data_IF_767514506361
#
_entry.id   IF_767514506361
#
_cell.length_a   1.000
_cell.length_b   1.000
_cell.length_c   1.000
_cell.angle_alpha   90.00
_cell.angle_beta   90.00
_cell.angle_gamma   90.00
#
_symmetry.space_group_name_H-M   'P 1'
#
loop_
_entity.id
_entity.type
_entity.pdbx_description
1 polymer ?
#
# COMPACT_ATOMS: atom_id res chain seq x y z
N UNK A 1 22.70 -5.04 -11.13
CA UNK A 1 22.02 -5.75 -11.03
C UNK A 1 21.34 -6.66 -9.89
N UNK A 2 22.53 -6.82 -9.05
CA UNK A 2 21.59 -7.43 -7.24
C UNK A 2 20.52 -6.40 -7.16
N UNK A 3 20.60 -5.32 -6.98
CA UNK A 3 19.80 -4.14 -6.56
C UNK A 3 18.33 -4.25 -7.60
N UNK A 4 18.46 -4.44 -8.13
CA UNK A 4 17.16 -4.11 -8.89
C UNK A 4 16.25 -5.49 -9.09
N UNK A 5 16.96 -6.50 -8.69
CA UNK A 5 16.36 -7.97 -8.99
C UNK A 5 15.94 -8.14 -7.06
N UNK A 6 16.43 -7.62 -6.41
CA UNK A 6 16.03 -7.46 -4.72
C UNK A 6 14.74 -7.17 -4.43
N UNK A 7 14.82 -5.33 -5.00
CA UNK A 7 13.83 -4.97 -5.16
C UNK A 7 12.28 -5.46 -5.63
N UNK A 8 12.61 -6.04 -6.93
CA UNK A 8 11.20 -6.63 -8.23
C UNK A 8 11.27 -7.94 -7.18
N UNK A 9 11.62 -8.81 -6.66
CA UNK A 9 11.32 -9.55 -5.60
C UNK A 9 10.99 -9.27 -4.58
N UNK A 10 11.18 -8.47 -4.06
CA UNK A 10 10.55 -7.67 -2.77
C UNK A 10 8.91 -7.32 -3.04
N UNK A 11 9.15 -6.36 -4.21
CA UNK A 11 7.34 -6.04 -4.49
C UNK A 11 6.86 -6.77 -5.20
N UNK A 12 7.33 -8.31 -5.78
CA UNK A 12 6.68 -9.23 -6.08
C UNK A 12 6.17 -10.32 -5.22
N UNK A 13 6.70 -10.52 -4.23
CA UNK A 13 6.35 -11.10 -3.29
C UNK A 13 5.41 -10.04 -2.27
N UNK A 14 4.98 -8.50 -1.69
CA UNK A 14 4.21 -8.26 -1.26
C UNK A 14 2.91 -8.47 -2.42
N UNK A 15 2.78 -8.17 -3.36
CA UNK A 15 1.84 -8.51 -4.24
C UNK A 15 0.98 -9.82 -4.01
N UNK A 16 2.20 -11.16 -4.09
CA UNK A 16 1.81 -12.35 -3.85
C UNK A 16 0.97 -12.44 -2.35
N UNK A 17 1.52 -11.96 -1.51
CA UNK A 17 0.81 -11.99 -0.45
C UNK A 17 -0.48 -11.50 -0.48
N UNK A 18 -0.60 -10.03 -1.02
CA UNK A 18 -1.97 -9.59 -0.81
C UNK A 18 -2.99 -10.25 -1.46
N UNK A 19 -2.44 -10.77 -2.65
CA UNK A 19 -3.51 -11.51 -3.61
C UNK A 19 -3.59 -13.11 -3.02
N UNK A 20 -2.86 -13.59 -2.38
CA UNK A 20 -3.31 -14.87 -1.36
C UNK A 20 -4.30 -14.25 -0.02
N UNK A 21 -3.65 -13.38 0.22
CA UNK A 21 -5.15 -13.03 1.86
C UNK A 21 -6.10 -12.48 0.61
N UNK A 22 -6.03 -11.71 0.03
CA UNK A 22 -7.47 -11.53 -0.95
C UNK A 22 -8.07 -12.91 -1.43
N UNK A 23 -7.54 -13.52 -2.55
CA UNK A 23 -7.86 -15.00 -2.93
C UNK A 23 -8.50 -16.06 -1.09
N UNK A 24 -8.32 -16.01 -0.09
CA UNK A 24 -8.28 -16.37 0.79
C UNK A 24 -10.06 -15.69 1.24
N UNK A 25 -9.93 -14.46 1.77
CA UNK A 25 -10.96 -13.74 2.06
C UNK A 25 -12.36 -13.97 0.82
N UNK A 26 -12.15 -13.96 -0.75
CA UNK A 26 -13.16 -14.32 -1.48
C UNK A 26 -13.83 -16.04 -0.96
N UNK A 27 -12.66 -16.88 -1.00
CA UNK A 27 -13.58 -18.33 -0.97
C UNK A 27 -13.70 -18.41 0.48
N UNK A 28 -13.52 -17.90 1.59
CA UNK A 28 -13.76 -18.38 3.12
C UNK A 28 -13.92 -17.18 4.22
N UNK A 29 -13.95 -16.07 3.79
CA UNK A 29 -14.92 -14.95 4.49
C UNK A 29 -15.80 -14.09 3.27
N UNK A 30 -15.53 -14.77 2.18
CA UNK A 30 -17.25 -13.76 1.66
C UNK A 30 -18.60 -14.66 1.90
N UNK A 31 -18.47 -16.38 2.15
CA UNK A 31 -19.49 -17.05 1.94
C UNK A 31 -20.04 -16.34 3.32
N UNK A 32 -19.56 -15.96 4.16
CA UNK A 32 -19.79 -16.12 5.70
C UNK A 32 -20.45 -14.31 5.95
N UNK A 33 -19.41 -13.78 5.42
CA UNK A 33 -19.94 -12.24 5.50
C UNK A 33 -19.28 -11.61 6.75
N UNK A 34 -18.53 -11.95 7.45
CA UNK A 34 -17.49 -11.70 8.91
C UNK A 34 -17.09 -12.65 10.04
N UNK A 35 -16.20 -12.36 10.04
CA UNK A 35 -15.63 -13.36 11.58
C UNK A 35 -14.53 -12.78 12.45
N UNK A 36 -14.82 -12.61 14.02
CA UNK A 36 -14.48 -12.10 14.65
C UNK A 36 -12.59 -12.44 14.79
N UNK A 37 -11.64 -11.82 14.32
CA UNK A 37 -10.47 -12.16 14.40
C UNK A 37 -9.54 -11.69 16.11
N UNK A 38 -9.56 -10.25 16.43
CA UNK A 38 -9.64 -10.00 18.07
C UNK A 38 -10.36 -9.67 18.58
N UNK A 39 -11.12 -9.96 19.84
CA UNK A 39 -12.30 -9.87 20.22
C UNK A 39 -12.48 -8.41 20.71
N UNK A 40 -13.60 -7.89 20.27
CA UNK A 40 -13.64 -6.00 20.55
C UNK A 40 -12.70 -4.98 19.68
N UNK A 41 -11.49 -5.65 18.90
CA UNK A 41 -10.57 -5.23 18.13
C UNK A 41 -10.58 -4.70 16.89
N UNK A 42 -10.71 -5.96 16.36
CA UNK A 42 -10.99 -6.27 15.07
C UNK A 42 -11.35 -7.25 14.35
N UNK A 43 -12.56 -7.40 13.56
CA UNK A 43 -13.24 -8.28 12.90
C UNK A 43 -12.88 -8.62 11.58
N UNK A 44 -12.73 -9.50 10.60
CA UNK A 44 -12.93 -9.84 9.45
C UNK A 44 -14.01 -9.74 8.98
N UNK A 45 -13.92 -8.86 7.95
CA UNK A 45 -15.22 -8.45 6.93
C UNK A 45 -15.40 -8.49 6.17
N UNK A 46 -15.59 -9.13 4.97
CA UNK A 46 -15.36 -9.02 3.52
C UNK A 46 -16.29 -8.01 2.89
N UNK A 47 -15.92 -7.27 2.17
CA UNK A 47 -16.60 -6.08 1.61
C UNK A 47 -15.65 -5.73 0.27
N UNK A 48 -16.90 -5.39 -1.27
CA UNK A 48 -15.92 -5.08 -2.33
C UNK A 48 -16.27 -3.45 -1.99
N UNK A 49 -14.61 -2.78 -2.43
CA UNK A 49 -14.52 -1.60 -2.51
C UNK A 49 -14.63 -0.96 -4.18
N UNK A 50 -15.87 -0.23 -4.50
CA UNK A 50 -15.83 0.48 -5.90
C UNK A 50 -15.08 1.69 -6.10
N UNK A 51 -14.33 1.79 -4.40
CA UNK A 51 -13.82 3.58 -4.93
C UNK A 51 -12.47 3.46 -4.01
N UNK A 52 -12.10 4.62 -3.75
CA UNK A 52 -11.00 4.66 -2.77
C UNK A 52 -11.16 4.58 -1.53
N UNK A 53 -10.49 4.92 0.28
CA UNK A 53 -11.13 5.11 1.05
C UNK A 53 -12.10 5.50 1.23
N UNK A 54 -13.13 5.27 2.01
CA UNK A 54 -14.55 5.70 2.09
C UNK A 54 -15.78 5.40 1.13
N UNK A 55 -15.46 4.86 0.36
CA UNK A 55 -15.83 4.64 -1.03
C UNK A 55 -16.14 5.85 -2.23
N UNK A 56 -14.85 6.89 -1.30
CA UNK A 56 -14.47 8.23 -2.43
C UNK A 56 -14.37 7.62 -3.85
N UNK A 57 -15.37 8.47 -4.92
CA UNK A 57 -15.04 8.41 -6.34
C UNK A 57 -15.60 6.96 -6.75
N UNK A 58 -16.55 6.08 -5.95
CA UNK A 58 -17.14 4.98 -6.89
C UNK A 58 -17.79 5.82 -8.20
N UNK A 59 -17.74 4.66 -8.85
CA UNK A 59 -18.02 4.46 -10.30
C UNK A 59 -17.15 5.41 -11.36
N UNK A 60 -15.83 5.79 -10.66
CA UNK A 60 -14.92 6.46 -11.70
C UNK A 60 -13.45 5.74 -11.79
N UNK A 61 -13.96 4.07 -11.96
CA UNK A 61 -12.73 3.31 -12.11
C UNK A 61 -11.74 3.70 -13.11
N UNK A 62 -12.11 3.91 -14.15
CA UNK A 62 -10.71 4.41 -15.35
C UNK A 62 -9.73 5.77 -14.90
N UNK A 63 -10.69 6.69 -14.08
CA UNK A 63 -9.74 7.79 -12.82
C UNK A 63 -8.87 6.76 -12.27
N UNK A 64 -9.20 6.31 -11.55
CA UNK A 64 -8.97 5.82 -10.34
C UNK A 64 -7.42 4.88 -11.06
N UNK A 65 -7.97 3.92 -12.10
CA UNK A 65 -6.61 2.97 -12.45
C UNK A 65 -5.51 4.03 -13.30
N UNK A 66 -6.09 5.28 -13.86
CA UNK A 66 -5.11 5.89 -14.39
C UNK A 66 -4.09 6.80 -13.52
N UNK A 67 -5.01 7.59 -12.41
CA UNK A 67 -4.51 7.92 -11.47
C UNK A 67 -3.07 7.58 -10.75
N UNK A 68 -3.56 6.21 -10.61
CA UNK A 68 -2.90 5.33 -9.13
C UNK A 68 -2.13 4.43 -10.43
N UNK A 69 -1.79 4.33 -11.48
CA UNK A 69 -0.63 4.34 -12.98
C UNK A 69 0.18 4.76 -12.50
N UNK A 70 -0.18 6.63 -12.71
CA UNK A 70 0.47 7.40 -12.78
C UNK A 70 1.66 7.94 -11.75
N UNK A 71 0.64 7.41 -10.55
CA UNK A 71 1.44 7.54 -8.82
C UNK A 71 2.27 6.38 -8.91
N UNK A 72 1.72 5.47 -9.29
CA UNK A 72 2.90 4.19 -9.46
C UNK A 72 4.24 4.16 -10.42
N UNK A 73 4.02 4.90 -11.40
CA UNK A 73 5.25 5.03 -12.63
C UNK A 73 6.52 5.85 -11.65
N UNK A 74 5.82 6.81 -11.20
CA UNK A 74 6.45 7.90 -10.30
C UNK A 74 7.18 7.44 -9.20
N UNK A 75 6.75 6.77 -8.50
CA UNK A 75 7.39 5.51 -7.45
C UNK A 75 8.26 4.63 -7.81
N UNK A 76 8.33 3.74 -9.01
CA UNK A 76 8.79 2.94 -9.47
C UNK A 76 10.63 3.91 -9.99
N UNK A 77 10.26 5.08 -10.55
CA UNK A 77 11.13 6.25 -10.74
C UNK A 77 11.80 6.16 -9.78
N UNK A 78 11.50 6.81 -8.71
CA UNK A 78 12.22 6.86 -7.43
C UNK A 78 12.79 5.88 -6.79
N UNK A 79 12.51 4.65 -6.98
CA UNK A 79 12.46 3.75 -6.08
C UNK A 79 14.34 3.01 -7.44
N UNK A 80 14.32 3.20 -8.81
CA UNK A 80 15.00 2.18 -9.97
C UNK A 80 16.08 3.56 -9.72
N UNK A 81 15.94 4.42 -9.74
CA UNK A 81 16.75 5.55 -10.34
C UNK A 81 16.98 6.65 -9.01
N UNK A 82 16.33 7.14 -7.87
CA UNK A 82 17.11 8.03 -7.05
C UNK A 82 17.34 7.05 -5.64
N UNK A 83 16.72 6.15 -5.40
CA UNK A 83 16.91 5.34 -3.82
C UNK A 83 18.00 4.32 -4.00
N UNK A 84 18.53 4.35 -4.83
CA UNK A 84 19.65 3.98 -4.45
C UNK A 84 20.94 4.31 -3.77
N UNK A 85 21.36 3.34 -2.60
CA UNK A 85 22.10 3.40 -1.44
C UNK A 85 21.33 3.93 -0.34
N UNK A 86 20.03 4.29 -0.29
CA UNK A 86 19.12 4.51 0.87
C UNK A 86 17.82 3.60 1.47
N UNK A 87 18.32 2.77 1.96
CA UNK A 87 17.84 1.59 2.28
C UNK A 87 16.49 1.81 2.61
N UNK A 88 16.45 2.80 3.73
CA UNK A 88 14.86 2.74 4.08
C UNK A 88 13.90 3.57 3.61
N UNK A 89 14.58 4.57 2.32
CA UNK A 89 13.77 5.14 0.98
C UNK A 89 13.44 3.63 0.35
N UNK A 90 14.56 3.00 -0.14
CA UNK A 90 14.26 1.75 -0.99
C UNK A 90 12.86 0.93 -0.16
N UNK A 91 13.15 0.40 1.19
CA UNK A 91 12.02 0.13 2.16
C UNK A 91 10.40 0.27 1.61
N UNK A 92 10.53 1.98 1.96
CA UNK A 92 9.45 3.19 1.95
C UNK A 92 8.67 2.51 0.76
N UNK A 93 9.58 3.01 -1.02
CA UNK A 93 9.16 3.08 -1.67
C UNK A 93 8.46 1.31 -2.18
N UNK A 94 9.14 0.20 -1.65
CA UNK A 94 8.67 -1.02 -2.04
C UNK A 94 7.41 -1.32 -1.91
N UNK A 95 7.37 -0.63 -0.39
CA UNK A 95 6.09 -0.81 0.19
C UNK A 95 4.81 -0.34 -0.52
N UNK A 96 4.93 1.01 -1.01
CA UNK A 96 4.26 1.32 -1.72
C UNK A 96 3.92 1.09 -3.05
N UNK A 97 4.71 0.59 -3.73
CA UNK A 97 4.82 -0.13 -4.97
C UNK A 97 3.77 -1.50 -4.67
N UNK A 98 4.47 -1.98 -3.81
CA UNK A 98 3.40 -3.69 -3.06
C UNK A 98 2.26 -3.44 -3.41
N UNK A 99 1.97 -2.68 -2.15
CA UNK A 99 0.41 -2.18 -1.99
C UNK A 99 -0.11 -1.58 -2.75
N UNK A 100 0.19 -0.56 -3.40
CA UNK A 100 -0.63 -0.14 -4.91
C UNK A 100 -0.84 -0.77 -6.12
N UNK A 101 0.24 -1.58 -6.18
CA UNK A 101 -0.16 -2.41 -7.37
C UNK A 101 -1.15 -3.87 -6.92
N UNK A 102 -0.59 -4.11 -5.79
CA UNK A 102 -1.97 -5.03 -5.08
C UNK A 102 -3.36 -4.99 -5.81
N UNK A 103 -3.51 -3.72 -5.08
CA UNK A 103 -5.02 -2.92 -4.95
C UNK A 103 -5.54 -2.61 -6.76
N UNK A 104 -4.28 -1.92 -7.79
CA UNK A 104 -4.44 -1.82 -8.79
C UNK A 104 -4.86 -2.94 -9.37
N UNK A 105 -4.37 -4.27 -9.38
CA UNK A 105 -4.44 -5.50 -9.94
C UNK A 105 -5.82 -6.06 -9.75
N UNK A 106 -6.57 -5.62 -8.60
CA UNK A 106 -8.29 -6.07 -8.38
C UNK A 106 -8.89 -5.03 -9.16
N UNK A 107 -8.80 -3.35 -9.33
CA UNK A 107 -9.61 -2.36 -9.70
C UNK A 107 -9.58 -2.97 -11.24
N UNK A 108 -8.14 -3.45 -11.96
CA UNK A 108 -7.95 -3.51 -13.14
C UNK A 108 -8.87 -5.42 -13.75
N UNK A 109 -8.74 -5.97 -12.82
CA UNK A 109 -9.39 -7.58 -13.17
C UNK A 109 -11.07 -7.33 -12.91
N UNK A 110 -11.32 -7.04 -11.88
CA UNK A 110 -12.70 -6.98 -10.76
C UNK A 110 -13.52 -5.47 -11.07
N UNK A 111 -12.92 -4.75 -11.43
CA UNK A 111 -13.40 -3.31 -11.27
C UNK A 111 -14.15 -2.44 -9.57
N UNK A 112 -13.34 -3.61 -8.48
CA UNK A 112 -13.72 -3.25 -6.91
C UNK A 112 -12.33 -3.85 -6.20
N UNK A 113 -11.71 -3.55 -5.30
CA UNK A 113 -11.08 -3.66 -4.65
C UNK A 113 -11.92 -4.80 -3.23
N UNK A 114 -10.93 -6.01 -3.21
CA UNK A 114 -11.10 -6.55 -1.71
C UNK A 114 -10.58 -6.24 -0.51
N UNK A 115 -11.84 -5.68 0.40
CA UNK A 115 -11.28 -5.05 1.92
C UNK A 115 -11.45 -6.35 2.64
N UNK A 116 -11.20 -6.43 3.30
CA UNK A 116 -11.03 -7.39 4.71
C UNK A 116 -11.14 -7.30 6.26
N UNK A 117 -10.26 -5.90 6.55
CA UNK A 117 -10.24 -5.68 8.03
C UNK A 117 -10.90 -4.13 8.51
N UNK A 118 -11.71 -5.22 9.77
CA UNK A 118 -12.67 -3.98 9.90
C UNK A 118 -12.22 -3.86 11.29
N UNK A 119 -12.04 -2.51 12.17
CA UNK A 119 -11.29 -2.09 13.42
C UNK A 119 -13.25 -1.53 13.89
N UNK A 120 -13.34 -2.34 15.33
CA UNK A 120 -14.41 -2.72 15.94
C UNK A 120 -14.55 -1.23 16.80
N UNK A 121 -13.18 -0.36 16.91
CA UNK A 121 -13.45 0.72 18.15
C UNK A 121 -13.42 1.19 18.25
N UNK A 122 -13.83 2.04 16.69
CA UNK A 122 -13.63 3.30 15.99
C UNK A 122 -14.41 3.19 14.51
N UNK A 123 -15.04 4.18 14.06
CA UNK A 123 -15.78 4.41 12.71
C UNK A 123 -14.28 4.32 11.84
N UNK A 124 -13.82 3.24 10.76
CA UNK A 124 -12.94 3.45 10.03
C UNK A 124 -13.33 2.68 8.78
N UNK A 125 -12.72 3.42 7.47
CA UNK A 125 -13.25 2.47 6.40
C UNK A 125 -12.62 0.89 6.31
N UNK A 126 -13.48 -0.25 5.99
CA UNK A 126 -12.60 -1.79 5.93
C UNK A 126 -11.90 -1.36 4.83
N UNK A 127 -10.06 -1.90 5.33
CA UNK A 127 -9.62 -1.90 4.68
C UNK A 127 -8.35 -3.31 4.29
N UNK A 128 -7.83 -3.33 3.56
CA UNK A 128 -6.78 -4.70 3.64
C UNK A 128 -5.05 -4.59 3.78
N UNK A 129 -4.49 -5.96 3.35
CA UNK A 129 -2.96 -5.78 3.44
C UNK A 129 -2.61 -4.47 2.84
N UNK A 130 -2.86 -4.90 1.66
CA UNK A 130 -2.30 -3.61 0.39
C UNK A 130 -1.84 -2.46 1.28
N UNK A 131 -3.69 -1.66 1.87
CA UNK A 131 -3.46 -0.62 1.93
C UNK A 131 -2.67 -0.47 3.04
N UNK A 132 -2.40 -1.47 4.17
CA UNK A 132 -1.30 -1.17 5.17
C UNK A 132 0.07 -0.76 5.00
N UNK A 133 0.48 -1.82 3.94
CA UNK A 133 1.87 -1.45 3.04
C UNK A 133 1.88 -0.15 2.06
N UNK A 134 0.77 0.23 1.81
CA UNK A 134 0.54 2.16 1.13
C UNK A 134 1.25 3.01 2.42
N UNK A 135 0.37 2.99 3.31
CA UNK A 135 0.59 3.45 4.67
C UNK A 135 1.70 3.83 4.97
N UNK A 136 2.11 2.70 5.59
CA UNK A 136 3.44 2.04 6.00
C UNK A 136 4.43 2.99 5.46
N UNK A 137 4.74 2.51 3.79
CA UNK A 137 5.31 2.99 3.10
C UNK A 137 5.33 4.35 3.02
N UNK A 138 4.42 4.92 2.82
CA UNK A 138 4.15 6.90 2.73
C UNK A 138 4.43 7.53 3.78
N UNK A 139 4.43 6.67 5.25
CA UNK A 139 4.95 7.59 6.75
C UNK A 139 6.29 7.21 6.46
N UNK A 140 7.11 6.16 6.21
CA UNK A 140 7.98 5.89 6.26
C UNK A 140 9.09 6.91 4.92
N UNK A 141 8.60 6.55 4.00
CA UNK A 141 9.00 8.01 2.93
C UNK A 141 9.36 9.48 3.43
N UNK A 142 7.96 9.77 4.54
CA UNK A 142 7.89 11.54 4.74
C UNK A 142 8.68 11.47 5.80
N UNK A 143 9.03 10.48 6.50
CA UNK A 143 9.86 10.13 8.25
C UNK A 143 11.57 10.67 7.15
N UNK A 144 11.80 9.74 6.05
CA UNK A 144 12.78 10.14 5.16
C UNK A 144 13.67 11.59 4.74
N UNK A 145 12.37 11.99 4.23
CA UNK A 145 12.52 13.53 3.76
C UNK A 145 12.49 14.33 4.29
N UNK A 146 12.22 14.47 6.20
CA UNK A 146 12.09 14.69 7.59
C UNK A 146 13.47 14.77 8.03
N UNK A 147 14.09 13.28 7.83
CA UNK A 147 15.79 13.25 8.84
C UNK A 147 16.57 13.55 7.34
N UNK A 148 16.64 13.56 6.14
CA UNK A 148 17.33 14.08 5.03
C UNK A 148 17.21 15.51 5.40
N UNK A 149 16.41 16.46 5.51
CA UNK A 149 16.20 17.76 5.85
C UNK A 149 16.83 18.66 7.42
N UNK A 150 16.72 17.65 8.07
CA UNK A 150 17.23 17.64 9.58
C UNK A 150 18.90 18.01 9.43
N UNK A 151 19.69 16.75 8.81
CA UNK A 151 20.53 16.49 8.47
C UNK A 151 21.67 17.71 7.68
N UNK A 152 20.86 18.44 6.56
CA UNK A 152 21.10 19.28 5.38
C UNK A 152 21.30 20.76 6.47
N UNK A 153 20.27 21.05 7.10
CA UNK A 153 20.36 21.97 8.19
C UNK A 153 21.43 21.86 9.13
N UNK A 154 21.64 20.92 9.86
CA UNK A 154 22.82 20.59 10.78
C UNK A 154 24.44 21.03 9.98
N UNK A 155 24.30 20.66 8.71
CA UNK A 155 25.59 20.74 8.22
C UNK A 155 25.92 22.36 7.74
N UNK A 156 24.75 22.79 7.20
CA UNK A 156 24.96 24.26 7.28
C UNK A 156 24.73 25.29 8.42
N UNK A 157 24.89 24.47 9.30
CA UNK A 157 25.31 25.45 10.53
C UNK A 157 26.56 25.23 11.55
N UNK A 158 27.22 24.00 11.12
CA UNK A 158 28.55 23.81 11.41
C UNK A 158 29.83 24.54 9.91
N UNK A 159 29.46 25.19 9.04
CA UNK A 159 29.82 25.72 8.06
C UNK A 159 30.33 27.52 8.37
N UNK A 160 29.15 28.17 9.28
CA UNK A 160 29.57 29.28 9.77
C UNK A 160 30.10 29.81 11.30
#
# INVERSE_FOLDING_TARGET
>A
MAFVLFNLAAVAALIGIDQLIKLWAVQVLQPVGAMPFIPHVVELRFVLNPGMAFSLLSGRQLFLIIATSAALLAVAYGLFFRSRGKRLQQAALVLVLGGGIGNLIDRVLNGEVVDYINLLFMRFAVFNFADICVCVGVALWVLVIFLDEVHADDTASKEQ
#
